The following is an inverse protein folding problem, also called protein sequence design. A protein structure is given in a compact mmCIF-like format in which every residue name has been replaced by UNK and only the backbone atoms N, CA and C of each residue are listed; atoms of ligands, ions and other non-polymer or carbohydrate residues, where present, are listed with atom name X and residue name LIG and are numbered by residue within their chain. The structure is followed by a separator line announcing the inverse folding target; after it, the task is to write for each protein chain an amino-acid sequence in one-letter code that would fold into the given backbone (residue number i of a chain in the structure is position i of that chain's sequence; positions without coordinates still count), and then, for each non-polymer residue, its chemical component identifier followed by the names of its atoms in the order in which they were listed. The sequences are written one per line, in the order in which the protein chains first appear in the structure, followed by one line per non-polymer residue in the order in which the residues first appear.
data_IF_758828210137
#
_entry.id   IF_758828210137
#
_cell.length_a   1.000
_cell.length_b   1.000
_cell.length_c   1.000
_cell.angle_alpha   90.00
_cell.angle_beta   90.00
_cell.angle_gamma   90.00
#
_symmetry.space_group_name_H-M   'P 1'
#
loop_
_entity.id
_entity.type
_entity.pdbx_description
1 polymer ?
#
# COMPACT_ATOMS: atom_id res chain seq x y z
N UNK A 1 -16.61 -34.42 69.65
CA UNK A 1 -17.21 -33.71 68.73
C UNK A 1 -16.40 -33.62 67.33
N UNK A 2 -16.86 -34.00 66.34
CA UNK A 2 -16.32 -34.07 65.06
C UNK A 2 -16.75 -33.05 64.03
N UNK A 3 -15.45 -32.50 63.69
CA UNK A 3 -16.00 -31.33 62.73
C UNK A 3 -16.02 -31.96 61.08
N UNK A 4 -17.02 -32.19 60.54
CA UNK A 4 -17.12 -32.68 59.34
C UNK A 4 -16.65 -31.80 58.17
N UNK A 5 -15.97 -31.79 57.61
CA UNK A 5 -15.16 -31.57 55.57
C UNK A 5 -16.03 -31.65 55.02
N UNK A 6 -17.33 -30.68 54.16
CA UNK A 6 -17.85 -30.96 53.22
C UNK A 6 -17.48 -30.40 52.12
N UNK A 7 -17.12 -30.92 51.63
CA UNK A 7 -16.20 -30.58 49.82
C UNK A 7 -17.46 -30.70 49.06
N UNK A 8 -18.08 -29.43 48.89
CA UNK A 8 -18.92 -29.22 47.75
C UNK A 8 -18.34 -29.28 46.46
N UNK A 9 -18.51 -30.46 45.36
CA UNK A 9 -18.61 -30.51 44.23
C UNK A 9 -18.91 -30.00 43.25
N UNK A 10 -18.01 -28.67 42.39
CA UNK A 10 -18.55 -27.77 41.58
C UNK A 10 -18.37 -28.57 40.21
N UNK A 11 -19.60 -28.55 39.27
CA UNK A 11 -19.21 -28.91 38.30
C UNK A 11 -18.80 -28.17 37.28
N UNK A 12 -17.87 -29.18 36.01
CA UNK A 12 -17.34 -29.28 34.87
C UNK A 12 -18.80 -28.57 33.93
N UNK A 13 -18.75 -26.76 33.90
CA UNK A 13 -19.22 -26.66 32.67
C UNK A 13 -18.18 -26.93 31.16
N UNK A 14 -19.29 -28.20 30.52
CA UNK A 14 -19.04 -28.46 29.53
C UNK A 14 -19.48 -27.53 28.60
N UNK A 15 -18.94 -26.57 28.05
CA UNK A 15 -19.01 -25.37 27.26
C UNK A 15 -19.05 -26.09 25.90
N UNK A 16 -20.02 -26.45 24.92
CA UNK A 16 -20.07 -26.46 23.94
C UNK A 16 -19.96 -25.72 22.97
N UNK A 17 -19.05 -25.62 22.21
CA UNK A 17 -18.65 -25.01 21.05
C UNK A 17 -19.84 -24.87 20.08
N UNK A 18 -20.29 -23.97 19.91
CA UNK A 18 -21.30 -23.87 18.58
C UNK A 18 -20.43 -22.93 17.74
N UNK A 19 -20.40 -23.58 16.47
CA UNK A 19 -19.76 -23.38 15.35
C UNK A 19 -20.82 -22.88 14.67
N UNK A 20 -20.95 -21.23 14.99
CA UNK A 20 -22.37 -20.87 13.93
C UNK A 20 -20.83 -19.49 13.38
N UNK A 21 -20.95 -20.32 11.98
CA UNK A 21 -20.78 -19.14 10.76
C UNK A 21 -20.20 -17.27 10.70
N UNK A 22 -19.32 -17.30 10.95
CA UNK A 22 -18.73 -15.71 11.29
C UNK A 22 -18.46 -15.53 9.09
N UNK A 23 -19.14 -16.60 8.27
CA UNK A 23 -19.11 -16.24 6.80
C UNK A 23 -20.20 -15.19 6.27
N UNK A 24 -20.50 -14.32 6.65
CA UNK A 24 -21.69 -13.30 6.07
C UNK A 24 -21.03 -11.78 6.14
N UNK A 25 -20.28 -11.73 6.52
CA UNK A 25 -19.86 -9.94 6.68
C UNK A 25 -19.37 -9.32 5.29
N UNK A 26 -18.90 -10.30 4.52
CA UNK A 26 -18.34 -9.54 3.05
C UNK A 26 -19.36 -9.65 1.86
N UNK A 27 -20.43 -10.22 2.37
CA UNK A 27 -21.08 -10.08 1.49
C UNK A 27 -22.64 -8.43 1.44
N UNK A 28 -22.51 -8.41 2.55
CA UNK A 28 -23.43 -7.12 2.64
C UNK A 28 -22.59 -5.70 2.54
N UNK A 29 -21.79 -5.88 2.29
CA UNK A 29 -20.93 -4.28 1.78
C UNK A 29 -21.14 -4.04 0.22
N UNK A 30 -20.97 -5.07 -0.69
CA UNK A 30 -21.30 -5.13 -1.84
C UNK A 30 -22.97 -4.84 -2.57
N UNK A 31 -23.61 -4.83 -1.75
CA UNK A 31 -25.10 -4.14 -2.18
C UNK A 31 -25.08 -2.57 -1.90
N UNK A 32 -24.45 -1.81 -1.15
CA UNK A 32 -24.72 -0.77 -0.40
C UNK A 32 -24.41 0.38 -1.44
N UNK A 33 -23.41 0.08 -2.77
CA UNK A 33 -23.16 0.67 -3.79
C UNK A 33 -23.78 0.48 -4.80
N UNK A 34 -24.92 0.14 -4.98
CA UNK A 34 -26.31 0.36 -6.03
C UNK A 34 -26.77 0.98 -5.96
N UNK A 35 -26.59 2.50 -5.86
CA UNK A 35 -27.69 4.12 -5.83
C UNK A 35 -27.09 5.00 -5.81
N UNK A 36 -26.02 6.13 -6.56
CA UNK A 36 -25.47 6.95 -6.15
C UNK A 36 -26.09 7.53 -7.58
N UNK A 37 -27.14 9.14 -7.71
CA UNK A 37 -27.63 9.73 -8.95
C UNK A 37 -26.56 9.77 -9.89
N UNK A 38 -26.80 10.01 -11.02
CA UNK A 38 -25.86 10.65 -11.88
C UNK A 38 -25.92 12.02 -12.62
N UNK A 39 -24.79 12.73 -12.66
CA UNK A 39 -25.01 13.84 -12.47
C UNK A 39 -25.17 13.97 -13.83
N UNK A 40 -25.62 14.96 -14.69
CA UNK A 40 -26.20 15.67 -15.70
C UNK A 40 -24.88 15.81 -16.45
N UNK A 41 -24.55 14.97 -17.46
CA UNK A 41 -23.14 15.58 -18.42
C UNK A 41 -23.99 16.52 -19.22
N UNK A 42 -23.08 18.08 -19.68
CA UNK A 42 -23.27 18.99 -20.30
C UNK A 42 -22.80 18.14 -21.89
N UNK A 43 -23.34 17.57 -22.64
CA UNK A 43 -22.76 17.60 -24.11
C UNK A 43 -22.69 18.66 -25.04
N UNK A 44 -21.66 19.71 -24.98
CA UNK A 44 -20.79 20.17 -25.69
C UNK A 44 -20.05 19.73 -27.13
N UNK A 45 -20.65 19.68 -28.39
CA UNK A 45 -20.14 19.06 -28.95
C UNK A 45 -18.94 19.49 -29.71
N UNK A 46 -17.68 18.93 -29.74
CA UNK A 46 -16.40 19.53 -30.43
C UNK A 46 -16.62 19.72 -31.97
N UNK A 47 -16.14 20.80 -32.19
CA UNK A 47 -16.54 21.25 -33.50
C UNK A 47 -15.46 20.41 -34.62
N UNK A 48 -16.33 20.12 -35.92
CA UNK A 48 -15.91 19.32 -37.12
C UNK A 48 -14.52 19.75 -37.01
N UNK A 49 -13.11 18.90 -38.09
CA UNK A 49 -12.29 19.14 -38.35
C UNK A 49 -12.22 18.59 -39.94
N UNK A 50 -11.69 18.98 -41.28
CA UNK A 50 -11.72 18.64 -42.26
C UNK A 50 -11.36 17.46 -42.53
N UNK A 51 -11.60 16.15 -43.28
CA UNK A 51 -10.91 15.58 -43.63
C UNK A 51 -10.68 15.24 -45.26
N UNK A 52 -8.99 15.24 -44.95
CA UNK A 52 -7.97 15.19 -46.19
C UNK A 52 -8.09 13.89 -46.44
N UNK A 53 -8.66 13.40 -47.13
CA UNK A 53 -8.50 11.98 -48.07
C UNK A 53 -7.17 12.04 -48.68
N UNK A 54 -6.42 10.77 -48.69
CA UNK A 54 -4.60 10.53 -49.19
C UNK A 54 -4.94 9.43 -49.55
N UNK A 55 -5.46 9.16 -50.53
CA UNK A 55 -5.12 7.92 -51.94
C UNK A 55 -3.94 6.91 -51.25
N UNK A 56 -4.42 5.01 -51.08
CA UNK A 56 -3.26 3.91 -50.95
C UNK A 56 -2.89 3.87 -52.52
N UNK A 57 -1.41 4.07 -52.59
CA UNK A 57 -0.42 3.81 -53.74
C UNK A 57 -0.07 2.62 -53.06
N UNK A 58 -0.30 1.92 -53.93
CA UNK A 58 0.70 0.70 -54.31
C UNK A 58 1.45 -0.38 -53.61
N UNK A 59 1.02 -1.29 -53.59
CA UNK A 59 2.23 -2.98 -53.67
C UNK A 59 3.80 -2.47 -53.30
N UNK A 60 4.01 -2.97 -51.87
CA UNK A 60 5.04 -3.68 -52.03
C UNK A 60 4.98 -5.15 -51.57
N UNK A 61 6.00 -6.15 -52.14
CA UNK A 61 6.10 -7.44 -51.94
C UNK A 61 7.04 -7.76 -50.80
N UNK A 62 6.16 -8.96 -49.89
CA UNK A 62 6.62 -9.51 -48.93
C UNK A 62 8.06 -10.43 -48.71
N UNK A 63 8.94 -9.55 -48.64
CA UNK A 63 10.06 -10.15 -48.63
C UNK A 63 10.49 -11.01 -47.35
N UNK A 64 10.12 -12.15 -46.48
CA UNK A 64 10.34 -12.84 -45.20
C UNK A 64 11.69 -13.24 -45.47
N UNK A 65 12.62 -12.51 -45.28
CA UNK A 65 14.34 -13.20 -44.81
C UNK A 65 14.68 -12.92 -43.54
N UNK A 66 15.41 -12.79 -42.28
CA UNK A 66 15.15 -14.68 -41.96
C UNK A 66 14.83 -14.18 -40.25
N UNK A 67 15.13 -14.98 -39.58
CA UNK A 67 16.53 -15.70 -38.28
C UNK A 67 16.13 -17.44 -38.38
N UNK A 68 16.86 -18.01 -38.94
CA UNK A 68 17.11 -19.28 -38.97
C UNK A 68 18.19 -19.52 -37.90
N UNK A 69 18.25 -18.66 -37.08
CA UNK A 69 19.82 -18.56 -35.89
C UNK A 69 18.99 -17.55 -34.61
N UNK A 70 18.50 -17.04 -34.88
CA UNK A 70 17.94 -15.69 -34.09
C UNK A 70 16.68 -16.32 -32.83
N UNK A 71 16.29 -17.53 -33.24
CA UNK A 71 14.93 -17.64 -32.37
C UNK A 71 15.57 -18.27 -30.90
N UNK A 72 16.62 -18.93 -30.61
CA UNK A 72 17.18 -18.91 -29.75
C UNK A 72 17.49 -17.93 -28.59
N UNK A 73 17.62 -16.74 -29.70
CA UNK A 73 18.21 -15.24 -28.70
C UNK A 73 16.71 -14.98 -28.68
N UNK A 74 15.72 -15.12 -29.84
CA UNK A 74 14.63 -14.15 -29.33
C UNK A 74 13.53 -14.51 -27.99
N UNK A 75 13.96 -15.51 -27.39
CA UNK A 75 13.42 -15.63 -26.00
C UNK A 75 14.21 -15.61 -25.03
N UNK A 76 14.72 -14.73 -24.99
CA UNK A 76 15.95 -14.43 -23.88
C UNK A 76 17.31 -14.61 -23.23
N UNK A 77 18.07 -14.69 -24.08
CA UNK A 77 19.40 -14.54 -23.93
C UNK A 77 20.38 -16.06 -23.61
N UNK A 78 21.56 -15.79 -23.75
CA UNK A 78 22.53 -17.43 -23.67
C UNK A 78 22.44 -18.15 -22.70
N UNK A 79 22.21 -19.57 -23.18
CA UNK A 79 22.08 -20.43 -22.09
C UNK A 79 22.48 -20.94 -20.94
N UNK A 80 23.48 -20.46 -21.08
CA UNK A 80 24.50 -20.41 -19.63
C UNK A 80 24.58 -18.80 -19.19
N UNK A 81 24.62 -19.33 -18.15
CA UNK A 81 24.60 -17.96 -16.94
C UNK A 81 25.04 -18.31 -15.38
N UNK A 82 25.21 -16.69 -14.70
CA UNK A 82 25.77 -17.07 -13.42
C UNK A 82 24.13 -18.21 -12.91
N UNK A 83 24.78 -19.23 -12.03
CA UNK A 83 23.82 -20.11 -11.32
C UNK A 83 23.54 -19.63 -9.95
N UNK A 84 24.56 -18.90 -9.54
CA UNK A 84 24.98 -18.80 -7.85
C UNK A 84 23.92 -17.48 -7.72
N UNK A 85 22.94 -16.77 -8.34
CA UNK A 85 21.86 -16.09 -7.66
C UNK A 85 21.21 -16.05 -6.37
N UNK A 86 20.58 -15.20 -5.75
CA UNK A 86 20.12 -15.18 -4.29
C UNK A 86 18.56 -15.72 -5.05
N UNK A 87 18.33 -16.69 -3.93
CA UNK A 87 16.88 -17.46 -4.40
C UNK A 87 15.58 -16.30 -4.14
N UNK A 88 14.34 -16.36 -4.60
CA UNK A 88 13.45 -15.28 -5.09
C UNK A 88 12.63 -16.18 -4.69
N UNK A 89 11.09 -15.44 -4.06
CA UNK A 89 10.10 -16.93 -3.59
C UNK A 89 9.67 -17.21 -4.89
N UNK A 90 10.08 -16.58 -6.15
CA UNK A 90 9.60 -17.75 -7.20
C UNK A 90 10.61 -18.66 -7.94
N UNK A 91 11.53 -19.17 -7.52
CA UNK A 91 12.26 -20.07 -8.07
C UNK A 91 12.50 -21.31 -7.71
N UNK A 92 12.01 -21.43 -6.61
CA UNK A 92 11.26 -22.87 -6.12
C UNK A 92 10.19 -23.22 -5.60
N UNK A 93 9.71 -24.62 -5.97
CA UNK A 93 8.38 -25.36 -5.60
C UNK A 93 8.17 -25.34 -3.61
N UNK A 94 7.48 -26.05 -3.44
CA UNK A 94 7.23 -25.99 -2.32
C UNK A 94 7.96 -26.19 -1.17
N UNK A 95 7.76 -25.63 0.36
CA UNK A 95 8.72 -25.50 1.26
C UNK A 95 9.63 -24.22 1.64
N UNK A 96 10.08 -23.94 0.46
CA UNK A 96 10.81 -22.61 0.54
C UNK A 96 9.72 -21.32 0.59
N UNK A 97 9.63 -20.76 2.02
CA UNK A 97 9.18 -19.13 2.07
C UNK A 97 10.17 -18.28 2.29
N UNK A 98 10.39 -17.20 1.55
CA UNK A 98 11.06 -15.87 1.93
C UNK A 98 9.65 -14.54 1.79
N UNK A 99 10.20 -13.93 3.38
CA UNK A 99 9.47 -12.89 2.92
C UNK A 99 9.99 -11.66 2.85
N UNK A 100 9.33 -10.71 2.21
CA UNK A 100 8.98 -9.42 1.54
C UNK A 100 9.73 -8.08 2.44
N UNK A 101 9.87 -8.34 3.98
CA UNK A 101 10.30 -7.30 4.01
C UNK A 101 9.41 -6.41 5.01
N UNK A 102 7.78 -7.01 4.61
CA UNK A 102 6.73 -6.45 5.54
C UNK A 102 6.47 -6.38 6.76
N UNK A 103 7.31 -6.75 7.82
CA UNK A 103 6.86 -6.81 8.83
C UNK A 103 6.24 -7.60 9.66
N UNK A 104 6.16 -8.07 11.10
CA UNK A 104 5.17 -9.05 11.45
C UNK A 104 4.10 -8.51 12.47
N UNK A 105 2.93 -8.63 11.98
CA UNK A 105 1.78 -8.38 12.49
C UNK A 105 1.33 -8.70 13.46
N UNK A 106 1.72 -9.54 13.89
CA UNK A 106 1.38 -10.97 14.88
C UNK A 106 1.73 -12.02 15.29
N UNK A 107 1.53 -12.92 15.08
CA UNK A 107 1.78 -14.34 15.86
C UNK A 107 0.95 -15.29 15.43
N UNK A 108 1.89 -16.32 15.06
CA UNK A 108 1.20 -18.03 14.83
C UNK A 108 0.70 -18.26 15.54
N UNK A 109 -0.25 -18.96 15.02
CA UNK A 109 -0.60 -20.42 16.03
C UNK A 109 -0.04 -21.61 15.86
N UNK A 110 -0.13 -22.48 16.86
CA UNK A 110 -0.05 -23.63 16.97
C UNK A 110 -0.33 -24.34 15.47
N UNK A 111 -1.67 -24.18 15.47
CA UNK A 111 -2.52 -25.23 14.35
C UNK A 111 -2.30 -24.52 13.01
N UNK A 112 -1.10 -23.37 12.44
CA UNK A 112 -0.63 -23.03 11.41
C UNK A 112 -1.58 -21.53 11.09
N UNK A 113 -2.93 -21.40 12.06
CA UNK A 113 -3.64 -20.05 12.40
C UNK A 113 -2.29 -18.71 12.48
N UNK A 114 -3.25 -17.62 11.93
CA UNK A 114 -2.16 -16.68 12.62
C UNK A 114 -3.52 -15.43 13.39
N UNK A 115 -2.50 -14.93 14.26
CA UNK A 115 -2.99 -13.84 15.28
C UNK A 115 -3.01 -12.46 15.16
N UNK A 116 -3.60 -11.50 14.36
CA UNK A 116 -3.23 -9.82 13.71
C UNK A 116 -2.98 -9.28 15.85
N UNK A 117 -1.82 -8.49 15.86
CA UNK A 117 -1.55 -7.79 16.92
C UNK A 117 -1.61 -6.46 16.63
N UNK A 118 -3.06 -5.77 16.86
CA UNK A 118 -3.79 -4.06 16.31
C UNK A 118 -2.38 -3.52 16.82
N UNK A 119 -1.45 -3.43 17.88
CA UNK A 119 -0.35 -2.33 18.14
C UNK A 119 0.81 -2.37 17.54
N UNK A 120 0.92 -3.40 16.51
CA UNK A 120 1.84 -3.88 15.45
C UNK A 120 1.78 -2.89 14.18
N UNK A 121 0.10 -2.95 13.96
CA UNK A 121 -0.56 -2.88 12.49
C UNK A 121 0.18 -0.92 12.22
N UNK A 122 0.66 -0.89 11.49
CA UNK A 122 0.75 0.50 11.05
C UNK A 122 -0.24 1.37 10.11
N UNK A 123 -0.47 2.15 11.06
CA UNK A 123 -1.70 3.00 11.10
C UNK A 123 -1.09 4.22 10.40
N UNK A 124 -1.37 5.02 9.08
CA UNK A 124 -1.39 5.99 8.73
C UNK A 124 -2.69 7.00 9.10
N UNK A 125 -1.96 8.21 9.93
CA UNK A 125 -3.36 8.66 10.50
C UNK A 125 -2.94 10.28 9.75
N UNK A 126 -3.96 10.31 9.35
CA UNK A 126 -4.69 11.35 7.74
C UNK A 126 -4.87 13.01 9.04
N UNK A 127 -4.33 13.93 8.98
CA UNK A 127 -5.20 15.27 9.44
C UNK A 127 -6.14 15.09 8.93
N UNK A 128 -6.93 16.55 9.34
CA UNK A 128 -8.28 16.78 8.38
C UNK A 128 -7.83 17.77 7.81
N UNK A 129 -8.13 17.92 6.17
CA UNK A 129 -7.49 18.61 5.23
C UNK A 129 -8.43 19.36 4.63
N UNK A 130 -9.47 19.44 5.15
CA UNK A 130 -11.12 20.48 4.44
C UNK A 130 -10.83 22.40 4.46
N UNK A 131 -9.78 22.33 5.16
CA UNK A 131 -9.68 23.94 5.06
C UNK A 131 -8.16 24.43 4.63
N UNK A 132 -7.26 22.76 4.47
CA UNK A 132 -6.12 23.25 4.24
C UNK A 132 -5.58 23.57 2.60
N UNK A 133 -4.88 25.27 2.90
CA UNK A 133 -4.51 25.82 1.65
C UNK A 133 -3.46 25.49 1.17
N UNK A 134 -2.41 24.43 1.21
CA UNK A 134 -1.20 24.53 1.21
C UNK A 134 -1.45 23.76 -0.31
N UNK A 135 -0.55 23.58 -1.18
CA UNK A 135 -0.15 22.41 -2.27
C UNK A 135 1.16 22.75 -2.22
N UNK A 136 1.31 21.35 -3.21
CA UNK A 136 3.21 20.73 -3.08
C UNK A 136 3.74 21.12 -3.84
N UNK A 137 3.16 22.50 -4.60
CA UNK A 137 3.86 23.51 -5.36
C UNK A 137 3.70 24.74 -5.22
N UNK A 138 4.75 25.49 -5.18
CA UNK A 138 5.03 26.58 -5.03
C UNK A 138 5.11 27.86 -5.88
N UNK A 139 4.74 28.74 -6.04
CA UNK A 139 4.98 29.77 -7.54
C UNK A 139 6.52 30.14 -7.62
N UNK A 140 6.78 30.13 -8.99
CA UNK A 140 7.79 30.45 -9.13
C UNK A 140 8.66 31.81 -8.94
N UNK A 141 7.72 32.92 -9.21
CA UNK A 141 7.89 34.26 -8.80
C UNK A 141 8.60 34.30 -7.49
N UNK A 142 8.58 33.44 -6.41
CA UNK A 142 9.01 33.35 -5.20
C UNK A 142 10.22 33.38 -4.73
N UNK A 143 11.37 34.00 -4.83
CA UNK A 143 12.54 33.48 -4.66
C UNK A 143 13.44 32.78 -3.31
N UNK A 144 13.98 32.00 -3.62
CA UNK A 144 14.26 30.57 -2.41
C UNK A 144 14.87 31.69 -1.33
N UNK A 145 13.82 31.52 -0.20
CA UNK A 145 14.88 32.37 1.02
C UNK A 145 16.11 30.99 1.66
N UNK A 146 16.88 31.76 2.16
CA UNK A 146 17.90 30.95 2.66
C UNK A 146 17.77 31.38 4.53
N UNK A 147 17.57 30.38 5.25
CA UNK A 147 17.84 30.95 6.76
C UNK A 147 18.81 31.13 7.10
N UNK A 148 19.05 32.35 8.00
CA UNK A 148 20.26 32.76 8.12
C UNK A 148 20.49 32.71 9.87
N UNK A 149 21.35 31.49 9.94
CA UNK A 149 22.08 31.14 11.14
C UNK A 149 23.45 31.42 11.93
N UNK A 150 23.57 31.97 12.96
CA UNK A 150 24.65 31.93 13.66
C UNK A 150 25.72 30.73 13.59
N UNK A 151 27.04 30.84 14.60
CA UNK A 151 27.92 29.64 14.24
C UNK A 151 27.10 28.49 14.90
N UNK A 152 26.33 28.49 15.89
CA UNK A 152 25.65 27.39 16.32
C UNK A 152 24.28 26.60 15.49
N UNK A 153 24.02 26.97 14.12
CA UNK A 153 23.70 26.76 13.63
C UNK A 153 21.57 26.89 13.59
N UNK A 154 21.03 26.26 12.70
CA UNK A 154 19.08 25.72 12.73
C UNK A 154 18.88 25.14 14.05
N UNK A 155 19.79 24.18 14.86
CA UNK A 155 19.11 23.77 15.79
C UNK A 155 19.97 24.17 17.44
N UNK A 156 20.37 24.55 17.38
CA UNK A 156 20.72 25.66 18.75
C UNK A 156 19.79 25.43 19.76
N UNK A 157 20.10 25.16 20.62
CA UNK A 157 19.12 24.83 21.87
C UNK A 157 18.66 26.30 22.75
N UNK A 158 19.68 27.70 22.54
CA UNK A 158 19.71 28.65 22.82
C UNK A 158 18.82 29.50 22.48
N UNK A 159 19.25 29.18 21.09
CA UNK A 159 18.34 30.02 19.84
C UNK A 159 16.38 29.76 19.89
N UNK A 160 16.18 28.62 19.57
CA UNK A 160 15.10 27.93 20.33
C UNK A 160 14.71 28.53 21.89
N UNK A 161 15.01 28.41 22.82
CA UNK A 161 14.84 29.09 24.01
C UNK A 161 14.29 30.80 23.94
N UNK A 162 15.42 31.40 23.77
CA UNK A 162 15.18 32.60 23.18
C UNK A 162 13.99 32.78 22.57
N UNK A 163 13.67 32.37 21.40
CA UNK A 163 12.32 32.51 20.43
C UNK A 163 11.21 31.85 21.19
N UNK A 164 10.97 30.91 21.95
CA UNK A 164 10.07 30.31 23.05
C UNK A 164 9.83 31.19 24.03
N UNK A 165 10.54 31.99 24.46
CA UNK A 165 10.57 33.22 25.53
C UNK A 165 10.31 34.30 24.68
N UNK A 166 10.00 34.22 23.71
CA UNK A 166 9.87 35.73 23.08
C UNK A 166 8.23 35.62 22.69
N UNK A 167 7.83 34.06 22.16
CA UNK A 167 6.97 33.86 21.42
C UNK A 167 5.67 33.79 22.17
N UNK A 168 5.66 33.01 23.10
CA UNK A 168 4.95 31.83 24.19
C UNK A 168 5.58 32.33 25.89
N UNK A 169 6.31 33.23 26.04
CA UNK A 169 6.56 32.99 27.70
C UNK A 169 5.30 33.21 28.43
N UNK A 170 4.41 33.56 28.26
CA UNK A 170 3.11 33.78 29.59
C UNK A 170 1.83 32.36 29.25
N UNK A 171 2.40 31.68 28.86
CA UNK A 171 1.42 30.46 29.05
C UNK A 171 2.25 29.29 30.34
#
# INVERSE_FOLDING_TARGET
MAFALTLSYLPRNRIRKSTRNLYNFTSRQRQAEAGSPRHPSTDTPPASHPSTNRTPSAAAPATMVAPTRALCLMMGGTKGGIKRLPLTPKQVNGGYYKGTGSGSMGRHTKYGGYILDRRKMRNYVVPDLGDFKLTPFVTMKLEPSKGKFGKEGPMSGEAYLERWKRMNGVN
#
